data_IF_358565459289
#
_entry.id   IF_358565459289
#
_cell.length_a   1.000
_cell.length_b   1.000
_cell.length_c   1.000
_cell.angle_alpha   90.00
_cell.angle_beta   90.00
_cell.angle_gamma   90.00
#
_symmetry.space_group_name_H-M   'P 1'
#
loop_
_entity.id
_entity.type
_entity.pdbx_description
1 polymer ?
#
# COMPACT_ATOMS: atom_id res chain seq x y z
N UNK A 1 -3.60 -11.58 4.91
CA UNK A 1 -3.21 -12.26 5.66
C UNK A 1 -3.22 -12.58 7.46
N UNK A 2 -2.23 -11.71 7.98
CA UNK A 2 -1.93 -11.95 9.11
C UNK A 2 -3.06 -11.49 10.01
N UNK A 3 -4.11 -10.28 9.46
CA UNK A 3 -5.03 -9.62 9.89
C UNK A 3 -6.53 -10.70 10.16
N UNK A 4 -6.22 -11.71 9.02
CA UNK A 4 -7.66 -12.50 8.64
C UNK A 4 -7.52 -14.05 9.64
N UNK A 5 -5.77 -14.22 9.92
CA UNK A 5 -5.66 -15.44 10.71
C UNK A 5 -6.16 -15.03 12.15
N UNK A 6 -5.67 -13.70 12.71
CA UNK A 6 -6.24 -13.24 14.05
C UNK A 6 -7.43 -13.33 13.95
N UNK A 7 -8.65 -12.56 13.02
CA UNK A 7 -9.79 -12.52 13.22
C UNK A 7 -10.50 -14.18 13.18
N UNK A 8 -9.95 -15.10 12.76
CA UNK A 8 -10.57 -16.22 12.94
C UNK A 8 -10.28 -17.13 13.87
N UNK A 9 -9.27 -16.74 14.90
CA UNK A 9 -8.65 -16.92 16.01
C UNK A 9 -9.64 -16.58 17.33
N UNK A 10 -10.28 -15.15 17.26
CA UNK A 10 -11.43 -14.67 17.92
C UNK A 10 -12.89 -15.68 17.98
N UNK A 11 -13.39 -15.46 19.35
CA UNK A 11 -14.72 -16.19 19.48
C UNK A 11 -16.07 -15.58 18.60
N UNK A 12 -15.62 -14.72 18.21
CA UNK A 12 -17.01 -13.52 17.41
C UNK A 12 -17.16 -13.57 16.00
N UNK A 13 -16.35 -14.16 15.66
CA UNK A 13 -16.07 -14.44 13.83
C UNK A 13 -16.08 -15.39 13.44
N UNK A 14 -17.10 -16.06 13.20
CA UNK A 14 -17.87 -17.55 12.31
C UNK A 14 -16.62 -17.80 11.38
N UNK A 15 -16.57 -16.75 10.31
CA UNK A 15 -16.36 -17.03 8.81
C UNK A 15 -15.52 -15.73 8.29
N UNK A 16 -14.32 -16.17 7.79
CA UNK A 16 -13.40 -14.63 7.46
C UNK A 16 -13.23 -15.51 5.82
N UNK A 17 -13.88 -15.06 5.24
CA UNK A 17 -13.30 -14.46 3.46
C UNK A 17 -12.26 -13.75 3.05
N UNK A 18 -11.44 -13.90 2.41
CA UNK A 18 -10.45 -12.75 2.77
C UNK A 18 -10.08 -12.50 0.53
N UNK A 19 -10.05 -11.51 0.40
CA UNK A 19 -9.71 -11.05 -0.92
C UNK A 19 -8.63 -9.94 -0.36
N UNK A 20 -7.72 -10.87 -1.99
CA UNK A 20 -6.59 -9.89 -2.28
C UNK A 20 -6.16 -9.16 -3.70
N UNK A 21 -5.92 -7.95 -3.71
CA UNK A 21 -5.84 -7.84 -5.40
C UNK A 21 -3.74 -7.34 -5.18
N UNK A 22 -3.32 -7.51 -6.15
CA UNK A 22 -2.16 -6.91 -6.75
C UNK A 22 -1.83 -6.93 -7.76
N UNK A 23 -0.93 -5.83 -9.00
CA UNK A 23 -0.67 -5.60 -10.35
C UNK A 23 0.17 -7.06 -10.49
N UNK A 24 0.80 -7.47 -9.24
CA UNK A 24 1.95 -8.04 -9.54
C UNK A 24 1.48 -10.31 -9.38
N UNK A 25 1.66 -10.55 -10.32
CA UNK A 25 0.73 -12.02 -10.60
C UNK A 25 1.97 -12.84 -9.38
N UNK A 26 2.89 -12.48 -9.24
CA UNK A 26 4.21 -13.51 -8.39
C UNK A 26 3.58 -13.22 -6.56
N UNK A 27 3.06 -12.10 -6.48
CA UNK A 27 2.76 -11.43 -5.36
C UNK A 27 1.42 -12.55 -4.99
N UNK A 28 0.66 -12.15 -5.87
CA UNK A 28 -0.36 -12.97 -5.78
C UNK A 28 -0.55 -14.28 -5.98
N UNK A 29 0.16 -15.29 -6.98
CA UNK A 29 1.03 -16.74 -6.30
C UNK A 29 1.29 -16.70 -4.69
N UNK A 30 1.92 -15.85 -4.21
CA UNK A 30 2.99 -16.25 -3.13
C UNK A 30 1.61 -15.77 -1.97
N UNK A 31 0.84 -14.99 -2.31
CA UNK A 31 -0.39 -14.44 -1.58
C UNK A 31 -1.09 -15.89 -1.02
N UNK A 32 -1.37 -16.23 -2.39
CA UNK A 32 -2.63 -18.01 -2.70
C UNK A 32 -1.55 -19.15 -1.70
N UNK A 33 -0.52 -19.13 -2.02
CA UNK A 33 0.12 -20.14 -1.16
C UNK A 33 0.20 -20.09 0.17
N UNK A 34 0.31 -18.67 0.80
CA UNK A 34 0.14 -18.42 2.50
C UNK A 34 -1.16 -18.28 2.88
N UNK A 35 -2.35 -18.20 1.80
CA UNK A 35 -3.59 -18.09 2.75
C UNK A 35 -4.06 -19.58 2.26
N UNK A 36 -3.81 -20.71 1.90
CA UNK A 36 -4.18 -21.59 1.94
C UNK A 36 -3.80 -22.35 3.28
N UNK A 37 -2.25 -22.23 3.71
CA UNK A 37 -2.40 -22.52 4.87
C UNK A 37 -2.70 -22.31 6.04
N UNK A 38 -3.39 -21.28 5.94
CA UNK A 38 -3.75 -20.32 7.04
C UNK A 38 -5.36 -20.14 7.68
N UNK A 39 -5.90 -20.28 6.33
CA UNK A 39 -7.29 -19.34 6.47
C UNK A 39 -8.11 -19.95 5.38
N UNK A 40 -7.53 -21.04 4.34
CA UNK A 40 -8.05 -21.31 3.35
C UNK A 40 -8.95 -21.41 2.03
N UNK A 41 -9.92 -20.44 2.71
CA UNK A 41 -10.74 -19.64 2.59
C UNK A 41 -9.77 -17.80 1.37
N UNK A 42 -9.36 -17.90 0.55
CA UNK A 42 -8.63 -16.56 -0.30
C UNK A 42 -8.80 -16.83 -1.89
N UNK A 43 -9.49 -15.52 -2.19
CA UNK A 43 -9.89 -15.31 -3.50
C UNK A 43 -8.60 -14.12 -3.87
N UNK A 44 -7.98 -14.34 -4.85
CA UNK A 44 -6.91 -13.40 -5.35
C UNK A 44 -7.40 -12.57 -6.80
N UNK A 45 -7.05 -11.38 -7.22
CA UNK A 45 -7.91 -10.72 -8.33
C UNK A 45 -6.30 -10.05 -8.75
N UNK A 46 -5.70 -10.27 -9.72
CA UNK A 46 -5.24 -9.45 -10.69
C UNK A 46 -5.16 -7.54 -11.23
N UNK A 47 -5.27 -6.86 -10.13
CA UNK A 47 -6.11 -5.87 -10.37
C UNK A 47 -5.57 -4.62 -10.04
N UNK A 48 -5.71 -3.24 -10.61
CA UNK A 48 -4.86 -2.05 -10.03
C UNK A 48 -6.15 -2.10 -9.00
N UNK A 49 -6.02 -1.42 -7.26
CA UNK A 49 -6.43 -1.24 -6.43
C UNK A 49 -6.97 0.31 -6.24
N UNK A 50 -7.22 1.19 -7.20
CA UNK A 50 -8.08 2.35 -7.72
C UNK A 50 -9.13 1.45 -7.92
N UNK A 51 -9.50 0.10 -8.25
CA UNK A 51 -10.19 -0.47 -9.25
C UNK A 51 -11.04 -1.42 -8.06
N UNK A 52 -10.62 -1.59 -6.86
CA UNK A 52 -10.74 -2.87 -6.09
C UNK A 52 -12.37 -2.83 -5.61
N UNK A 53 -13.21 -1.84 -5.92
CA UNK A 53 -14.65 -1.68 -5.64
C UNK A 53 -15.36 -2.43 -6.38
N UNK A 54 -14.63 -2.66 -7.79
CA UNK A 54 -15.84 -3.84 -8.97
C UNK A 54 -15.34 -5.19 -8.33
N UNK A 55 -14.74 -5.49 -7.31
CA UNK A 55 -14.63 -6.99 -6.86
C UNK A 55 -15.66 -7.42 -5.77
N UNK A 56 -16.20 -6.09 -5.02
CA UNK A 56 -17.29 -6.26 -4.16
C UNK A 56 -16.98 -6.00 -2.98
N UNK A 57 -17.92 -5.38 -2.17
CA UNK A 57 -18.20 -5.02 -0.49
C UNK A 57 -17.69 -5.75 0.23
N UNK A 58 -16.83 -4.86 1.55
CA UNK A 58 -15.98 -6.04 2.57
C UNK A 58 -17.04 -5.52 3.78
N UNK A 59 -16.38 -5.84 5.08
CA UNK A 59 -16.38 -5.29 6.06
C UNK A 59 -15.22 -4.59 6.64
N UNK A 60 -14.13 -4.83 5.96
CA UNK A 60 -12.76 -4.34 6.06
C UNK A 60 -12.25 -4.38 4.98
N UNK A 61 -11.69 -3.09 5.08
CA UNK A 61 -11.07 -2.84 3.90
C UNK A 61 -9.41 -2.60 4.18
N UNK A 62 -8.39 -3.34 3.62
CA UNK A 62 -7.18 -3.33 4.61
C UNK A 62 -5.77 -2.83 3.69
N UNK A 63 -5.42 -1.87 3.52
CA UNK A 63 -4.33 -1.32 2.64
C UNK A 63 -2.93 -1.39 3.91
N UNK A 64 -2.09 -2.37 3.30
CA UNK A 64 -1.06 -2.72 3.49
C UNK A 64 0.14 -2.66 2.84
N UNK A 65 1.54 -2.91 3.30
CA UNK A 65 2.93 -3.01 2.85
C UNK A 65 3.53 -1.55 2.15
N UNK A 66 2.87 -0.15 2.85
CA UNK A 66 3.30 0.81 2.26
C UNK A 66 2.91 1.31 1.06
N UNK A 67 1.53 0.88 0.66
CA UNK A 67 1.26 1.18 -0.40
C UNK A 67 1.13 2.55 -0.74
N UNK A 68 0.45 3.11 0.00
CA UNK A 68 0.08 4.98 -0.39
C UNK A 68 1.53 5.66 -1.16
N UNK A 69 2.90 5.23 -0.95
CA UNK A 69 3.84 5.72 -1.49
C UNK A 69 4.09 5.78 -2.68
N UNK A 70 3.42 4.73 -3.42
CA UNK A 70 3.32 4.53 -4.75
C UNK A 70 2.06 5.03 -5.73
N UNK A 71 0.97 6.10 -4.82
CA UNK A 71 0.08 6.88 -5.65
C UNK A 71 0.71 8.15 -5.74
N UNK A 72 0.21 8.69 -6.65
CA UNK A 72 0.55 10.59 -6.85
C UNK A 72 -0.48 10.86 -5.98
N UNK A 73 -1.04 12.43 -6.06
CA UNK A 73 -2.10 12.94 -5.05
C UNK A 73 -3.34 12.78 -6.31
N UNK A 74 -3.34 12.38 -7.10
CA UNK A 74 -4.64 12.42 -8.19
C UNK A 74 -4.79 10.77 -7.68
N UNK A 75 -3.93 9.77 -8.12
CA UNK A 75 -4.33 8.17 -7.72
C UNK A 75 -4.70 8.08 -6.19
N UNK A 76 -4.47 8.65 -5.42
CA UNK A 76 -4.34 8.96 -3.79
C UNK A 76 -6.09 8.59 -3.76
N UNK A 77 -6.74 9.62 -4.25
CA UNK A 77 -8.12 10.14 -4.24
C UNK A 77 -8.77 8.66 -4.69
N UNK A 78 -8.42 8.58 -6.09
CA UNK A 78 -9.11 7.33 -6.53
C UNK A 78 -9.22 6.27 -5.80
N UNK A 79 -7.75 5.98 -5.16
CA UNK A 79 -7.80 4.29 -4.23
C UNK A 79 -8.81 5.04 -3.45
N UNK A 80 -8.56 5.94 -2.64
CA UNK A 80 -9.72 6.28 -1.39
C UNK A 80 -11.10 6.51 -1.89
N UNK A 81 -11.67 7.10 -3.26
CA UNK A 81 -13.17 6.50 -3.59
C UNK A 81 -13.22 5.23 -3.99
N UNK A 82 -12.38 4.55 -4.50
CA UNK A 82 -12.32 3.26 -4.35
C UNK A 82 -12.34 2.06 -3.42
N UNK A 83 -11.96 2.40 -2.42
CA UNK A 83 -11.63 1.61 -0.93
C UNK A 83 -13.36 2.23 -0.43
N UNK A 84 -13.90 3.20 -0.52
CA UNK A 84 -14.48 3.45 0.52
C UNK A 84 -15.94 2.87 -0.54
N UNK A 85 -15.98 2.68 -2.11
CA UNK A 85 -17.02 2.25 -2.65
C UNK A 85 -16.91 0.63 -2.67
N UNK A 86 -16.09 0.31 -2.05
CA UNK A 86 -15.81 -1.17 -1.84
C UNK A 86 -16.26 -1.31 -0.13
N UNK A 87 -16.26 -0.74 0.60
CA UNK A 87 -17.10 -0.77 2.40
C UNK A 87 -18.37 -0.97 2.38
N UNK A 88 -18.82 -1.35 3.38
CA UNK A 88 -19.84 -2.02 3.76
C UNK A 88 -20.09 -0.72 4.58
N UNK A 89 -21.26 -0.45 5.00
CA UNK A 89 -21.99 0.53 5.48
C UNK A 89 -21.74 0.61 7.08
N UNK A 90 -20.99 -0.38 7.56
CA UNK A 90 -20.68 -0.15 9.11
C UNK A 90 -19.21 -0.87 8.79
N UNK A 91 -18.94 -0.92 7.46
CA UNK A 91 -17.35 -1.38 7.60
C UNK A 91 -16.02 -0.36 8.08
N UNK A 92 -14.83 -0.78 8.10
CA UNK A 92 -13.79 -0.07 8.64
C UNK A 92 -12.54 -0.03 7.77
N UNK A 93 -12.51 0.76 7.34
CA UNK A 93 -10.40 1.40 6.47
C UNK A 93 -9.51 0.94 7.65
N UNK A 94 -8.80 -0.18 7.24
CA UNK A 94 -7.54 -0.22 8.12
C UNK A 94 -6.56 0.39 7.24
N UNK A 95 -5.27 1.26 7.22
CA UNK A 95 -4.77 1.79 7.02
C UNK A 95 -3.12 1.49 7.33
N UNK A 96 -2.27 0.75 7.00
CA UNK A 96 -1.10 0.69 7.58
C UNK A 96 0.10 1.78 6.93
N UNK A 97 0.62 2.83 7.53
CA UNK A 97 1.05 3.81 7.16
C UNK A 97 2.82 4.37 8.07
N UNK A 98 2.89 5.11 7.54
CA UNK A 98 4.36 5.66 8.71
C UNK A 98 4.44 6.73 7.62
N UNK A 99 4.49 7.99 9.44
CA UNK A 99 4.43 9.58 8.68
C UNK A 99 5.73 9.72 8.25
N UNK A 100 6.01 9.52 7.05
CA UNK A 100 7.42 10.16 6.29
C UNK A 100 7.44 11.58 6.59
N UNK A 101 6.19 12.43 6.77
CA UNK A 101 6.30 14.07 6.88
C UNK A 101 7.78 13.94 8.52
N UNK A 102 6.78 13.82 9.33
CA UNK A 102 7.55 13.56 10.36
C UNK A 102 8.97 13.46 10.74
N UNK A 103 9.31 11.73 9.75
CA UNK A 103 10.34 11.83 9.40
C UNK A 103 11.06 12.56 9.02
N UNK A 104 11.24 12.96 7.72
CA UNK A 104 11.82 14.52 7.21
C UNK A 104 12.39 15.60 8.04
N UNK A 105 11.55 16.06 8.77
CA UNK A 105 11.74 16.77 9.71
C UNK A 105 12.72 16.41 10.93
N UNK A 106 12.52 15.36 11.57
CA UNK A 106 13.30 14.78 12.43
C UNK A 106 14.76 13.87 12.36
N UNK A 107 14.65 13.59 10.69
CA UNK A 107 15.97 12.62 10.65
C UNK A 107 16.44 13.03 9.17
N UNK A 108 16.01 14.55 8.62
CA UNK A 108 16.33 15.15 7.28
C UNK A 108 16.04 14.26 5.80
N UNK A 109 15.79 14.94 4.70
CA UNK A 109 15.98 14.43 3.74
C UNK A 109 17.44 13.86 3.20
N UNK A 110 17.27 12.61 2.99
CA UNK A 110 18.41 12.49 2.38
C UNK A 110 18.69 11.88 0.18
N UNK A 111 19.21 12.79 0.21
CA UNK A 111 19.43 12.50 -1.64
C UNK A 111 20.22 11.20 -2.01
N UNK A 112 20.93 10.85 -1.01
CA UNK A 112 21.59 9.11 -1.14
C UNK A 112 20.98 8.30 -0.50
N UNK A 113 20.58 7.29 -0.11
CA UNK A 113 20.74 6.04 0.97
C UNK A 113 20.81 4.82 -0.04
N UNK A 114 21.47 4.40 1.26
CA UNK A 114 21.82 3.05 1.31
C UNK A 114 20.85 1.93 1.16
N UNK A 115 20.49 1.05 0.33
CA UNK A 115 19.14 0.51 0.22
C UNK A 115 19.15 -1.07 0.80
N UNK A 116 20.65 -0.99 0.14
CA UNK A 116 20.93 -2.76 0.89
C UNK A 116 22.50 -2.77 1.17
N UNK A 117 22.81 -3.02 2.40
CA UNK A 117 24.41 -2.53 2.62
C UNK A 117 25.05 -4.33 2.72
N UNK A 118 24.00 -4.95 2.41
CA UNK A 118 25.17 -6.35 1.96
C UNK A 118 26.29 -6.42 0.84
N UNK A 119 27.64 -6.20 0.79
CA UNK A 119 28.07 -6.42 -0.48
C UNK A 119 28.24 -6.90 -1.43
N UNK A 120 27.30 -8.31 -1.38
CA UNK A 120 27.12 -8.78 -2.49
C UNK A 120 25.29 -8.67 -3.52
N UNK A 121 25.03 -7.93 -2.61
CA UNK A 121 23.75 -7.26 -2.93
C UNK A 121 23.88 -5.72 -3.25
N UNK A 122 25.10 -4.83 -2.63
CA UNK A 122 24.84 -3.33 -2.62
C UNK A 122 23.77 -2.90 -3.74
N UNK A 123 22.87 -1.83 -2.84
CA UNK A 123 22.10 -0.80 -3.46
C UNK A 123 22.22 0.35 -2.95
N UNK A 124 21.94 1.34 -3.67
CA UNK A 124 21.70 2.83 -3.22
C UNK A 124 20.32 3.70 -4.00
N UNK A 125 19.64 4.22 -3.25
CA UNK A 125 18.97 5.11 -4.14
C UNK A 125 18.81 6.55 -4.11
N UNK A 126 19.06 7.17 -5.24
CA UNK A 126 18.72 8.95 -5.75
C UNK A 126 17.81 9.24 -6.03
N UNK A 127 17.77 10.53 -5.35
CA UNK A 127 16.45 11.16 -6.01
C UNK A 127 17.29 11.78 -6.88
N UNK A 128 16.36 11.71 -8.04
CA UNK A 128 16.39 12.26 -9.78
C UNK A 128 15.64 13.47 -9.96
N UNK A 129 14.36 13.48 -9.69
CA UNK A 129 13.25 14.42 -10.25
C UNK A 129 12.54 14.99 -9.16
N UNK A 130 11.85 16.15 -9.46
CA UNK A 130 10.26 15.82 -8.41
C UNK A 130 8.79 16.64 -9.65
N UNK A 131 8.68 16.13 -9.85
CA UNK A 131 7.07 16.43 -10.60
C UNK A 131 6.21 17.22 -9.55
N UNK A 132 5.97 18.45 -9.92
CA UNK A 132 4.89 19.72 -9.44
C UNK A 132 3.50 18.97 -9.41
N UNK A 133 3.14 18.37 -10.99
CA UNK A 133 2.07 18.60 -10.80
C UNK A 133 0.97 17.02 -10.14
N UNK A 134 2.41 15.90 -10.30
CA UNK A 134 1.53 15.15 -9.31
C UNK A 134 2.22 14.92 -7.87
N UNK A 135 3.32 15.93 -7.39
CA UNK A 135 3.44 15.90 -6.31
C UNK A 135 4.73 15.00 -5.81
N UNK A 136 5.42 13.94 -6.79
CA UNK A 136 6.02 13.01 -6.71
C UNK A 136 7.02 13.26 -6.89
N UNK A 137 8.54 12.67 -6.10
CA UNK A 137 9.37 12.48 -5.80
C UNK A 137 10.09 11.15 -7.11
N UNK A 138 11.07 11.53 -7.81
CA UNK A 138 11.35 10.20 -8.08
C UNK A 138 13.20 9.74 -7.51
N UNK A 139 12.65 8.51 -7.08
CA UNK A 139 14.22 7.81 -6.74
C UNK A 139 14.38 7.18 -7.83
N UNK A 140 15.66 6.98 -8.20
CA UNK A 140 16.13 6.15 -8.83
C UNK A 140 17.02 4.22 -8.05
N UNK A 141 16.48 3.70 -7.91
CA UNK A 141 16.95 2.37 -7.01
C UNK A 141 18.12 1.62 -7.92
N UNK A 142 19.61 1.73 -7.88
CA UNK A 142 20.60 1.44 -8.30
C UNK A 142 21.53 0.41 -7.85
N UNK A 143 21.61 -0.72 -8.62
CA UNK A 143 22.68 -2.49 -8.12
C UNK A 143 23.49 -1.82 -7.91
N UNK A 144 25.11 -1.76 -7.39
CA UNK A 144 26.21 -1.33 -7.72
C UNK A 144 27.29 -2.21 -8.38
N UNK A 145 26.82 -3.63 -8.44
CA UNK A 145 27.13 -4.49 -8.58
C UNK A 145 27.23 -4.95 -10.61
N UNK A 146 25.65 -4.51 -10.94
CA UNK A 146 25.57 -4.78 -11.96
C UNK A 146 25.03 -3.37 -13.05
N UNK A 147 25.00 -2.16 -12.00
CA UNK A 147 24.25 -0.93 -12.59
C UNK A 147 23.04 -0.76 -13.02
N UNK A 148 22.37 -2.34 -12.88
CA UNK A 148 20.92 -1.91 -13.06
C UNK A 148 19.97 -0.63 -12.37
N UNK A 149 18.99 0.06 -12.83
CA UNK A 149 18.59 0.91 -12.48
C UNK A 149 16.92 0.79 -12.75
N UNK A 150 16.11 0.80 -11.43
CA UNK A 150 14.78 1.32 -11.84
C UNK A 150 14.43 2.33 -10.95
N UNK A 151 13.72 3.67 -11.45
CA UNK A 151 13.29 4.63 -11.55
C UNK A 151 11.74 4.28 -10.63
N UNK A 152 11.54 4.96 -9.67
CA UNK A 152 9.93 5.19 -9.38
C UNK A 152 9.58 6.43 -8.75
N UNK A 153 8.64 7.14 -8.99
CA UNK A 153 7.71 8.00 -8.69
C UNK A 153 7.63 7.58 -6.67
N UNK A 154 7.92 8.25 -5.58
CA UNK A 154 7.58 8.10 -4.30
C UNK A 154 6.64 9.81 -4.21
N UNK A 155 5.95 9.44 -3.24
CA UNK A 155 5.09 10.14 -2.34
C UNK A 155 4.93 10.54 -0.91
N UNK A 156 6.08 11.33 -0.44
CA UNK A 156 6.05 11.37 0.93
C UNK A 156 4.97 12.45 1.73
N UNK A 157 3.93 11.72 2.66
CA UNK A 157 2.40 12.35 3.24
C UNK A 157 2.79 12.14 4.45
N UNK A 158 1.69 13.15 5.62
CA UNK A 158 1.97 12.86 6.80
C UNK A 158 0.91 12.19 7.21
N UNK A 159 0.53 11.21 8.36
CA UNK A 159 -0.47 10.66 8.56
C UNK A 159 -1.62 11.24 8.73
N UNK A 160 -1.69 12.81 9.11
CA UNK A 160 -2.67 13.52 9.15
C UNK A 160 -2.76 14.06 7.55
N UNK A 161 -2.48 14.21 6.68
CA UNK A 161 -2.85 14.25 5.36
C UNK A 161 -3.53 13.09 4.73
N UNK A 162 -2.95 12.11 4.75
CA UNK A 162 -3.82 10.43 4.87
C UNK A 162 -5.12 10.18 5.13
N UNK A 163 -5.12 10.90 6.56
CA UNK A 163 -6.71 10.06 7.33
C UNK A 163 -7.40 11.51 7.19
N UNK A 164 -6.96 12.83 7.29
CA UNK A 164 -8.00 14.06 6.92
C UNK A 164 -8.42 13.88 5.16
N UNK A 165 -7.58 13.29 4.47
CA UNK A 165 -8.15 12.99 3.12
C UNK A 165 -9.26 11.82 3.24
N UNK A 166 -8.65 10.53 3.56
CA UNK A 166 -9.54 9.62 3.76
C UNK A 166 -10.95 10.18 4.56
N UNK A 167 -10.87 10.94 5.17
CA UNK A 167 -12.04 11.28 5.80
C UNK A 167 -13.01 11.75 5.28
N UNK A 168 -12.98 12.53 4.00
CA UNK A 168 -13.62 13.44 3.60
C UNK A 168 -14.18 11.96 2.10
N UNK A 169 -14.11 10.94 2.28
CA UNK A 169 -14.66 10.00 1.48
C UNK A 169 -16.10 9.17 2.53
N UNK A 170 -15.37 8.84 3.78
CA UNK A 170 -16.49 7.96 5.06
C UNK A 170 -17.21 8.54 5.43
N UNK A 171 -16.85 10.16 5.66
CA UNK A 171 -18.03 10.90 6.44
C UNK A 171 -18.85 11.83 5.71
N UNK A 172 -18.69 11.78 4.27
CA UNK A 172 -19.50 13.14 3.24
C UNK A 172 -20.11 11.55 2.46
N UNK A 173 -19.78 10.59 1.85
CA UNK A 173 -20.73 9.68 1.28
C UNK A 173 -21.95 9.23 1.96
N UNK A 174 -22.06 9.35 2.98
CA UNK A 174 -22.71 8.46 3.67
C UNK A 174 -23.84 9.41 4.32
#
# INVERSE_FOLDING_TARGET
MALAKVLKETKDVSEVKLTIIDLREAALKDALRFAKEEIHSAEVHKLDAIKAHTVGRFDIVLMYGAILVHFDSWNLMRLFSSATQALEEKGVIIVEEMDRTHILFTRGYSSILVENSDPRNLSISVHTDYNLITGSYTRSFIRLRTWDAVSLPLNFRSILTITSTLWLFVKILI
#
